data_IF_868936007058
#
_entry.id   IF_868936007058
#
_cell.length_a   1.000
_cell.length_b   1.000
_cell.length_c   1.000
_cell.angle_alpha   90.00
_cell.angle_beta   90.00
_cell.angle_gamma   90.00
#
_symmetry.space_group_name_H-M   'P 1'
#
loop_
_entity.id
_entity.type
_entity.pdbx_description
1 polymer ?
#
# COMPACT_ATOMS: atom_id res chain seq x y z
N UNK A 1 10.46 9.54 8.00
CA UNK A 1 9.18 8.66 7.63
C UNK A 1 9.77 7.70 6.77
N UNK A 2 9.18 6.35 7.05
CA UNK A 2 9.34 5.59 6.16
C UNK A 2 7.80 4.46 5.91
N UNK A 3 7.47 4.49 4.64
CA UNK A 3 6.49 3.57 4.20
C UNK A 3 6.81 2.61 3.17
N UNK A 4 6.51 1.12 3.38
CA UNK A 4 6.77 0.22 2.61
C UNK A 4 5.72 -0.57 2.03
N UNK A 5 5.62 -0.28 1.09
CA UNK A 5 4.37 -1.74 0.27
C UNK A 5 5.44 -3.00 -0.34
N UNK A 6 4.57 -4.22 -0.58
CA UNK A 6 5.17 -5.00 -0.62
C UNK A 6 3.85 -6.06 -1.26
N UNK A 7 4.34 -7.11 -2.51
CA UNK A 7 3.27 -8.53 -2.84
C UNK A 7 1.77 -7.29 -3.04
N UNK A 8 1.82 -6.32 -4.14
CA UNK A 8 0.76 -5.72 -4.38
C UNK A 8 -0.41 -6.82 -5.30
N UNK A 9 -1.81 -6.62 -4.79
CA UNK A 9 -2.59 -7.46 -6.01
C UNK A 9 -3.00 -6.35 -6.80
N UNK A 10 -2.90 -6.46 -8.16
CA UNK A 10 -3.35 -5.79 -8.73
C UNK A 10 -4.62 -6.16 -10.04
N UNK A 11 -5.57 -5.73 -10.44
CA UNK A 11 -6.61 -6.02 -10.87
C UNK A 11 -7.31 -5.08 -12.09
N UNK A 12 -7.41 -5.19 -13.35
CA UNK A 12 -7.22 -4.58 -14.35
C UNK A 12 -8.70 -4.96 -15.54
N UNK A 13 -9.50 -4.09 -15.63
CA UNK A 13 -10.31 -4.21 -16.11
C UNK A 13 -10.65 -3.09 -17.55
N UNK A 14 -10.35 -3.09 -18.35
CA UNK A 14 -10.37 -2.01 -19.64
C UNK A 14 -9.25 -0.79 -18.68
N UNK A 15 -9.87 0.44 -19.02
CA UNK A 15 -9.54 1.74 -18.26
C UNK A 15 -10.21 1.75 -16.49
N UNK A 16 -10.02 0.67 -15.96
CA UNK A 16 -10.09 0.37 -14.52
C UNK A 16 -8.99 -0.53 -14.47
N UNK A 17 -8.51 -0.23 -13.03
CA UNK A 17 -7.40 -0.96 -12.06
C UNK A 17 -7.74 -0.23 -10.56
N UNK A 18 -7.17 -1.84 -9.84
CA UNK A 18 -7.24 -1.27 -8.63
C UNK A 18 -6.01 -2.20 -8.32
N UNK A 19 -5.14 -1.83 -7.07
CA UNK A 19 -3.93 -1.77 -6.43
C UNK A 19 -4.25 -2.16 -4.85
N UNK A 20 -3.97 -3.24 -4.23
CA UNK A 20 -4.24 -3.93 -3.18
C UNK A 20 -2.87 -3.98 -2.33
N UNK A 21 -2.04 -3.08 -1.72
CA UNK A 21 -0.88 -3.71 -1.04
C UNK A 21 -1.07 -3.77 0.47
N UNK A 22 -0.54 -4.71 1.07
CA UNK A 22 0.00 -4.06 2.35
C UNK A 22 1.25 -3.29 2.30
N UNK A 23 0.67 -2.41 3.76
CA UNK A 23 1.70 -1.64 4.25
C UNK A 23 2.41 -1.36 6.07
N UNK A 24 3.62 -0.87 5.81
CA UNK A 24 4.29 -0.63 7.02
C UNK A 24 4.36 0.94 7.11
N UNK A 25 4.37 1.67 8.25
CA UNK A 25 4.52 2.94 8.14
C UNK A 25 5.90 3.02 9.81
N UNK A 26 7.02 3.59 9.14
CA UNK A 26 7.87 3.60 10.38
C UNK A 26 8.25 4.92 10.71
N UNK A 27 8.20 5.77 12.02
CA UNK A 27 8.92 7.24 12.11
C UNK A 27 10.15 7.09 12.61
N UNK A 28 11.26 6.90 11.49
CA UNK A 28 12.86 6.93 12.16
C UNK A 28 13.14 5.33 11.73
N UNK A 29 13.38 4.95 13.40
CA UNK A 29 13.45 3.59 13.62
C UNK A 29 12.14 2.97 14.80
N UNK A 30 11.43 3.70 14.72
CA UNK A 30 10.03 3.51 15.61
C UNK A 30 8.94 3.10 14.06
N UNK A 31 8.21 1.49 14.91
CA UNK A 31 7.21 1.67 14.19
C UNK A 31 6.07 2.17 14.88
N UNK A 32 5.10 2.82 13.54
CA UNK A 32 3.97 3.47 14.05
C UNK A 32 2.58 2.48 13.67
N UNK A 33 2.80 2.10 12.54
CA UNK A 33 1.24 1.33 12.20
C UNK A 33 1.29 0.32 10.88
N UNK A 34 0.54 -0.51 10.95
CA UNK A 34 0.46 -1.13 9.10
C UNK A 34 -0.96 -1.01 8.84
N UNK A 35 -1.28 -2.03 7.70
CA UNK A 35 -2.70 -1.94 7.28
C UNK A 35 -2.87 -2.03 5.82
N UNK A 36 -3.59 -1.80 4.70
CA UNK A 36 -3.53 -2.41 3.16
C UNK A 36 -3.94 -0.70 2.95
N UNK A 37 -3.03 -0.59 1.56
CA UNK A 37 -3.57 0.59 0.95
C UNK A 37 -4.35 0.37 -0.25
N UNK A 38 -5.49 0.92 -0.75
CA UNK A 38 -5.88 0.31 -1.90
C UNK A 38 -5.72 1.26 -3.19
N UNK A 39 -5.31 1.87 -4.12
CA UNK A 39 -5.47 2.26 -5.03
C UNK A 39 -6.67 2.24 -6.30
N UNK A 40 -7.44 3.15 -6.77
CA UNK A 40 -7.90 3.01 -7.81
C UNK A 40 -7.50 3.84 -8.98
N UNK A 41 -7.47 3.36 -9.84
CA UNK A 41 -6.70 4.10 -11.55
C UNK A 41 -7.45 4.34 -12.46
N UNK A 42 -7.42 5.25 -13.16
CA UNK A 42 -8.37 4.96 -14.48
C UNK A 42 -7.31 5.84 -15.68
N UNK A 43 -7.17 4.97 -16.68
CA UNK A 43 -6.46 5.51 -17.93
C UNK A 43 -7.57 6.52 -18.95
N UNK A 44 -6.77 6.97 -19.27
CA UNK A 44 -7.48 8.48 -19.82
C UNK A 44 -7.12 8.53 -21.49
N UNK A 45 -6.68 6.96 -21.96
CA UNK A 45 -6.26 7.02 -22.97
C UNK A 45 -5.04 7.18 -23.15
N UNK A 46 -4.10 8.05 -22.67
CA UNK A 46 -2.52 8.29 -22.75
C UNK A 46 -2.23 7.56 -21.55
N UNK A 47 -2.03 7.90 -20.47
CA UNK A 47 -1.80 7.20 -19.13
C UNK A 47 -2.83 6.73 -17.90
N UNK A 48 -2.08 6.32 -16.68
CA UNK A 48 -2.91 5.63 -15.96
C UNK A 48 -3.02 6.68 -15.04
N UNK A 49 -3.59 7.33 -14.46
CA UNK A 49 -3.97 8.28 -13.62
C UNK A 49 -4.65 7.86 -11.95
N UNK A 50 -4.18 8.23 -10.97
CA UNK A 50 -4.53 7.55 -9.62
C UNK A 50 -5.87 8.66 -9.32
N UNK A 51 -7.25 7.66 -9.40
CA UNK A 51 -8.41 8.09 -9.10
C UNK A 51 -8.85 8.57 -7.81
N UNK A 52 -8.00 7.35 -6.78
CA UNK A 52 -8.58 7.67 -5.48
C UNK A 52 -7.43 6.65 -4.54
N UNK A 53 -7.30 7.22 -3.03
CA UNK A 53 -6.36 6.20 -2.52
C UNK A 53 -7.22 5.78 -1.60
N UNK A 54 -7.27 4.51 -0.62
CA UNK A 54 -8.19 4.40 0.71
C UNK A 54 -6.71 3.75 1.26
N UNK A 55 -6.43 3.64 2.18
CA UNK A 55 -5.99 3.46 3.20
C UNK A 55 -6.37 2.95 4.82
N UNK A 56 -6.63 1.74 5.72
CA UNK A 56 -6.15 1.74 6.94
C UNK A 56 -5.49 2.34 7.53
N UNK A 57 -5.48 2.15 9.17
CA UNK A 57 -4.04 1.98 10.35
C UNK A 57 -4.79 0.86 11.20
N UNK A 58 -3.66 0.26 11.33
CA UNK A 58 -3.76 -1.02 12.40
C UNK A 58 -2.95 -1.35 13.01
N UNK A 59 -2.90 -2.47 13.78
CA UNK A 59 -1.67 -2.88 14.75
C UNK A 59 -1.19 -4.29 14.73
N UNK A 60 -0.15 -4.90 14.72
CA UNK A 60 -0.28 -6.41 14.23
C UNK A 60 -0.69 -7.18 15.93
N UNK A 61 -1.19 -7.85 15.71
CA UNK A 61 -1.62 -8.90 14.62
C UNK A 61 -2.75 -8.82 13.40
N UNK A 62 -3.39 -8.02 13.48
CA UNK A 62 -4.77 -7.40 12.54
C UNK A 62 -4.09 -7.31 11.24
N UNK A 63 -2.72 -6.72 10.67
CA UNK A 63 -2.24 -6.65 9.53
C UNK A 63 -0.74 -6.86 9.80
N UNK A 64 -0.27 -7.38 8.90
CA UNK A 64 0.99 -7.60 8.13
C UNK A 64 2.27 -6.83 8.52
N UNK A 65 3.19 -7.82 8.82
CA UNK A 65 4.58 -6.45 8.97
C UNK A 65 5.47 -7.14 7.32
N UNK A 66 6.47 -6.05 7.12
CA UNK A 66 7.07 -6.19 5.94
C UNK A 66 7.75 -7.72 6.10
N UNK A 67 8.01 -8.67 5.72
CA UNK A 67 9.11 -9.75 5.58
C UNK A 67 10.21 -9.37 5.83
N UNK A 68 10.76 -8.56 5.22
CA UNK A 68 11.92 -7.88 5.54
C UNK A 68 12.45 -8.00 6.95
N UNK A 69 11.23 -7.41 7.78
CA UNK A 69 11.89 -6.87 8.87
C UNK A 69 11.95 -5.50 8.96
N UNK A 70 12.18 -4.74 10.44
CA UNK A 70 12.37 -3.37 10.43
C UNK A 70 12.78 -2.45 9.65
N UNK A 71 12.55 -1.42 9.12
CA UNK A 71 13.74 -0.72 8.03
C UNK A 71 15.16 -0.96 8.39
N UNK A 72 16.21 -0.75 7.25
CA UNK A 72 17.47 -0.83 7.98
C UNK A 72 18.01 -1.64 8.90
N UNK A 73 17.26 -2.65 9.52
CA UNK A 73 18.04 -3.68 10.84
C UNK A 73 18.38 -5.04 9.43
#
# INVERSE_FOLDING_TARGET
>A
MIERMWDPEVRVSGSLATVWTPYDFYNGAQFSHCGVDVVTMIHNGERWEIKSLDFNRQQPPTCELHPDGPPGG
#
